data_IF_552216406254
#
_entry.id   IF_552216406254
#
_cell.length_a   1.000
_cell.length_b   1.000
_cell.length_c   1.000
_cell.angle_alpha   90.00
_cell.angle_beta   90.00
_cell.angle_gamma   90.00
#
_symmetry.space_group_name_H-M   'P 1'
#
loop_
_entity.id
_entity.type
_entity.pdbx_description
1 polymer ?
#
# COMPACT_ATOMS: atom_id res chain seq x y z
N UNK A 1 -18.05 18.33 4.97
CA UNK A 1 -17.42 17.57 5.81
C UNK A 1 -16.36 16.69 4.77
N UNK A 2 -15.33 16.72 4.96
CA UNK A 2 -14.29 15.89 4.36
C UNK A 2 -14.17 14.36 5.11
N UNK A 3 -13.81 13.49 4.60
CA UNK A 3 -13.94 11.95 5.14
C UNK A 3 -12.84 11.81 5.40
N UNK A 4 -12.64 11.04 7.04
CA UNK A 4 -11.03 10.57 7.68
C UNK A 4 -11.48 9.20 7.44
N UNK A 5 -10.66 8.43 7.55
CA UNK A 5 -10.77 7.03 7.54
C UNK A 5 -9.00 6.45 8.64
N UNK A 6 -8.84 5.86 9.00
CA UNK A 6 -7.98 5.14 9.78
C UNK A 6 -7.76 3.92 10.29
N UNK A 7 -6.69 3.73 10.10
CA UNK A 7 -6.29 2.37 10.54
C UNK A 7 -5.53 2.85 12.05
N UNK A 8 -5.68 2.50 12.81
CA UNK A 8 -5.27 2.57 14.45
C UNK A 8 -3.94 2.18 14.64
N UNK A 9 -2.93 2.43 15.10
CA UNK A 9 -2.08 1.83 16.09
C UNK A 9 -2.27 0.98 17.09
N UNK A 10 -1.30 -0.01 17.29
CA UNK A 10 -1.56 -0.92 19.19
C UNK A 10 -0.50 0.25 19.65
N UNK A 11 -0.75 0.37 21.16
CA UNK A 11 0.19 1.25 22.29
C UNK A 11 1.13 2.18 21.41
N UNK A 12 0.69 3.20 20.97
CA UNK A 12 1.46 4.16 20.66
C UNK A 12 1.95 4.19 19.54
N UNK A 13 2.47 3.02 18.76
CA UNK A 13 2.85 2.58 17.50
C UNK A 13 2.08 2.26 15.95
N UNK A 14 2.84 2.85 15.32
CA UNK A 14 2.28 2.66 13.31
C UNK A 14 0.60 3.33 13.75
N UNK A 15 -0.43 3.58 13.01
CA UNK A 15 -1.31 4.12 12.56
C UNK A 15 -0.93 4.72 10.89
N UNK A 16 -2.13 4.63 10.13
CA UNK A 16 -1.91 5.29 8.92
C UNK A 16 -3.66 5.94 9.05
N UNK A 17 -3.63 6.86 7.93
CA UNK A 17 -5.02 7.39 7.61
C UNK A 17 -4.83 8.02 6.14
N UNK A 18 -6.23 7.78 5.76
CA UNK A 18 -6.76 8.19 4.31
C UNK A 18 -7.47 9.48 4.61
N UNK A 19 -7.43 10.63 4.19
CA UNK A 19 -8.41 11.67 4.05
C UNK A 19 -8.71 12.64 2.68
N UNK A 20 -9.81 12.29 2.24
CA UNK A 20 -10.83 12.38 1.11
C UNK A 20 -11.43 13.54 1.00
N UNK A 21 -11.44 14.47 0.48
CA UNK A 21 -11.93 15.56 -0.30
C UNK A 21 -13.60 15.35 -0.81
N UNK A 22 -14.46 15.21 0.20
CA UNK A 22 -15.74 14.75 -0.42
C UNK A 22 -16.74 15.18 -1.80
N UNK A 23 -15.94 15.96 -2.22
CA UNK A 23 -16.72 17.16 -3.76
C UNK A 23 -16.17 16.01 -4.75
N UNK A 24 -14.54 15.44 -3.98
CA UNK A 24 -13.67 14.85 -5.64
C UNK A 24 -13.96 13.48 -5.73
N UNK A 25 -14.23 12.85 -4.62
CA UNK A 25 -14.35 11.30 -4.76
C UNK A 25 -15.68 10.73 -4.25
N UNK A 26 -16.57 9.85 -4.72
CA UNK A 26 -17.93 9.52 -4.43
C UNK A 26 -17.19 7.86 -4.29
N UNK A 27 -18.65 7.13 -3.78
CA UNK A 27 -18.60 5.55 -3.31
C UNK A 27 -17.47 5.25 -2.60
N UNK A 28 -17.51 6.11 -1.55
CA UNK A 28 -16.21 5.78 -0.97
C UNK A 28 -16.44 4.68 0.31
N UNK A 29 -16.00 3.02 0.25
CA UNK A 29 -15.75 2.22 0.95
C UNK A 29 -14.87 1.67 1.90
N UNK A 30 -14.45 2.04 2.45
CA UNK A 30 -13.59 1.16 3.80
C UNK A 30 -13.29 -0.16 3.53
N UNK A 31 -12.86 -1.11 2.73
CA UNK A 31 -12.64 -2.21 2.15
C UNK A 31 -12.08 -3.15 3.19
N UNK A 32 -10.98 -2.51 3.82
CA UNK A 32 -10.12 -3.09 4.94
C UNK A 32 -9.14 -2.12 5.62
N UNK A 33 -8.79 -2.50 6.86
CA UNK A 33 -7.91 -1.83 8.05
C UNK A 33 -7.21 -2.75 8.62
N UNK A 34 -6.07 -3.13 9.14
CA UNK A 34 -5.52 -3.86 9.76
C UNK A 34 -5.65 -3.88 11.37
N UNK A 35 -5.37 -4.82 11.97
CA UNK A 35 -5.29 -4.84 13.38
C UNK A 35 -4.20 -3.78 14.26
N UNK A 36 -3.35 -3.93 13.23
CA UNK A 36 -2.09 -3.39 13.79
C UNK A 36 -1.52 -1.67 13.54
N UNK A 37 -2.38 -1.26 12.46
CA UNK A 37 -2.42 0.02 11.81
C UNK A 37 -1.42 0.34 10.79
N UNK A 38 -0.76 -0.85 9.80
CA UNK A 38 -0.19 -0.73 9.07
C UNK A 38 -0.79 -0.95 7.50
N UNK A 39 -1.73 -0.96 7.48
CA UNK A 39 -2.69 -0.60 6.18
C UNK A 39 -4.26 -0.59 6.13
N UNK A 40 -4.55 0.42 5.08
CA UNK A 40 -5.80 1.31 5.39
C UNK A 40 -6.41 0.24 3.60
N UNK A 41 -7.23 0.14 3.36
CA UNK A 41 -7.86 0.01 1.67
C UNK A 41 -9.14 0.31 2.12
N UNK A 42 -9.08 1.50 0.63
CA UNK A 42 -10.32 2.13 0.91
C UNK A 42 -10.72 2.23 -1.47
N UNK A 43 -11.97 1.22 -1.52
CA UNK A 43 -12.58 1.41 -2.68
C UNK A 43 -13.16 2.70 -2.90
N UNK A 44 -12.92 3.62 -4.17
CA UNK A 44 -13.72 4.52 -4.27
C UNK A 44 -13.69 4.98 -6.35
N UNK A 45 -14.51 6.21 -6.34
CA UNK A 45 -14.69 6.89 -7.52
C UNK A 45 -13.98 7.93 -7.70
N UNK A 46 -13.02 7.99 -8.48
CA UNK A 46 -12.70 9.66 -9.15
C UNK A 46 -12.18 9.45 -10.60
N UNK A 47 -12.73 10.47 -10.80
CA UNK A 47 -13.36 11.24 -12.44
C UNK A 47 -13.38 9.65 -13.06
N UNK A 48 -14.84 9.29 -12.49
CA UNK A 48 -15.47 7.80 -13.34
C UNK A 48 -14.93 7.40 -13.26
N UNK A 49 -13.72 6.87 -12.84
CA UNK A 49 -13.01 5.73 -12.93
C UNK A 49 -13.11 4.52 -11.49
N UNK A 50 -13.16 3.50 -11.35
CA UNK A 50 -12.98 2.92 -9.69
C UNK A 50 -11.36 2.77 -9.77
N UNK A 51 -11.48 3.34 -8.41
CA UNK A 51 -9.73 3.48 -7.65
C UNK A 51 -9.73 2.65 -6.41
N UNK A 52 -9.22 2.10 -6.29
CA UNK A 52 -8.52 1.24 -4.76
C UNK A 52 -7.67 1.87 -4.60
N UNK A 53 -7.30 2.28 -2.98
CA UNK A 53 -6.64 3.51 -2.78
C UNK A 53 -6.11 2.42 -1.23
N UNK A 54 -4.47 2.06 -1.64
CA UNK A 54 -4.10 1.71 -0.52
C UNK A 54 -2.85 2.50 0.40
N UNK A 55 -3.31 2.73 1.88
CA UNK A 55 -1.80 3.17 2.46
C UNK A 55 -1.25 2.07 3.22
N UNK A 56 -0.07 2.41 3.32
CA UNK A 56 0.46 0.79 4.04
C UNK A 56 1.54 1.95 4.98
N UNK A 57 2.30 0.83 5.98
CA UNK A 57 3.14 1.23 6.59
C UNK A 57 3.67 0.17 6.89
N UNK A 58 4.65 -0.19 5.92
CA UNK A 58 5.74 -1.35 6.23
C UNK A 58 6.54 -1.59 7.32
N UNK A 59 7.08 -2.60 8.03
CA UNK A 59 7.65 -2.80 8.74
C UNK A 59 9.72 -2.66 8.63
N UNK A 60 10.30 -2.32 9.36
CA UNK A 60 11.47 -2.07 9.46
C UNK A 60 12.70 -2.90 8.85
N UNK A 61 11.66 -3.99 9.85
CA UNK A 61 13.01 -5.49 9.58
C UNK A 61 12.45 -6.26 8.01
N UNK A 62 13.50 -6.31 7.29
CA UNK A 62 13.56 -7.26 6.61
C UNK A 62 12.84 -8.27 6.33
N UNK A 63 12.46 -9.49 7.34
CA UNK A 63 12.06 -10.22 7.15
C UNK A 63 10.46 -10.32 7.64
N UNK A 64 9.79 -9.54 8.09
CA UNK A 64 8.53 -8.79 8.29
C UNK A 64 8.35 -7.73 7.50
N UNK A 65 9.13 -7.29 6.44
CA UNK A 65 8.55 -6.35 5.42
C UNK A 65 8.26 -7.10 4.61
N UNK A 66 9.05 -8.15 3.74
CA UNK A 66 8.60 -9.24 2.80
C UNK A 66 7.59 -10.19 3.29
N UNK A 67 6.80 -10.60 4.57
CA UNK A 67 6.05 -10.57 4.58
C UNK A 67 4.49 -10.17 4.33
N UNK A 68 5.04 -9.12 5.32
CA UNK A 68 3.98 -7.76 4.53
C UNK A 68 3.60 -7.37 3.07
N UNK A 69 4.56 -7.45 2.53
CA UNK A 69 4.72 -7.10 0.98
C UNK A 69 3.75 -8.44 -0.05
N UNK A 70 3.95 -9.72 0.75
CA UNK A 70 3.23 -10.78 0.10
C UNK A 70 1.66 -10.79 1.23
N UNK A 71 1.46 -10.33 1.79
CA UNK A 71 -0.07 -9.86 2.32
C UNK A 71 -0.39 -8.84 1.52
N UNK A 72 0.48 -7.58 1.42
CA UNK A 72 -0.25 -6.64 0.63
C UNK A 72 -0.87 -7.33 -0.77
N UNK A 73 -0.10 -8.31 -1.77
CA UNK A 73 -0.23 -8.41 -2.83
C UNK A 73 -2.10 -9.07 -3.34
N UNK A 74 -2.67 -9.96 -2.71
CA UNK A 74 -4.03 -10.03 -2.86
C UNK A 74 -4.74 -8.62 -2.99
N UNK A 75 -4.33 -7.66 -2.42
CA UNK A 75 -5.34 -6.68 -2.46
C UNK A 75 -4.75 -5.74 -3.79
N UNK A 76 -3.79 -5.50 -4.34
CA UNK A 76 -3.16 -4.77 -5.73
C UNK A 76 -4.03 -5.39 -6.85
N UNK A 77 -4.72 -4.67 -6.98
CA UNK A 77 -6.00 -5.31 -8.17
C UNK A 77 -5.47 -4.32 -9.40
N UNK A 78 -6.52 -4.16 -10.54
CA UNK A 78 -6.32 -3.36 -11.61
C UNK A 78 -6.83 -1.71 -11.15
N UNK A 79 -6.39 -0.69 -11.38
CA UNK A 79 -6.37 0.56 -11.09
C UNK A 79 -6.41 0.70 -9.29
N UNK A 80 -5.36 0.35 -8.87
CA UNK A 80 -4.74 0.42 -7.19
C UNK A 80 -3.28 1.48 -7.15
N UNK A 81 -3.78 2.19 -6.37
CA UNK A 81 -2.77 3.30 -6.04
C UNK A 81 -2.84 2.79 -4.55
N UNK A 82 -0.84 2.50 -4.43
CA UNK A 82 -0.41 2.00 -3.10
C UNK A 82 0.59 2.99 -3.35
N UNK A 83 0.54 4.00 -1.74
CA UNK A 83 1.32 4.97 -1.51
C UNK A 83 1.31 4.93 0.28
N UNK A 84 2.69 5.44 0.80
CA UNK A 84 3.11 5.54 2.16
C UNK A 84 4.41 5.11 2.40
N UNK A 85 4.65 4.44 3.60
CA UNK A 85 6.32 4.14 3.64
C UNK A 85 6.38 2.76 3.61
N UNK A 86 7.25 2.49 2.37
CA UNK A 86 8.16 1.50 2.30
C UNK A 86 8.93 0.52 3.17
N UNK A 87 9.52 1.65 3.57
CA UNK A 87 10.72 1.27 4.10
C UNK A 87 11.96 0.11 3.72
N UNK A 88 12.19 0.35 2.28
CA UNK A 88 12.55 0.01 1.61
C UNK A 88 13.08 0.68 0.27
N UNK A 89 14.86 1.17 0.04
CA UNK A 89 15.50 1.69 -1.01
C UNK A 89 15.44 0.58 -2.25
N UNK A 90 15.32 1.17 -3.25
CA UNK A 90 14.65 0.51 -4.63
C UNK A 90 15.90 0.41 -5.40
N UNK A 91 16.29 1.44 -5.41
CA UNK A 91 17.88 1.69 -6.53
C UNK A 91 18.54 2.75 -5.71
N UNK A 92 20.02 2.33 -6.15
CA UNK A 92 21.24 3.50 -5.65
C UNK A 92 20.80 5.19 -5.86
N UNK A 93 19.83 5.26 -6.60
CA UNK A 93 19.74 7.10 -6.40
C UNK A 93 18.90 7.39 -5.02
N UNK A 94 17.83 6.23 -4.55
CA UNK A 94 17.19 6.63 -3.45
C UNK A 94 17.95 6.81 -1.63
N UNK A 95 19.44 6.63 -2.18
CA UNK A 95 20.13 6.89 -0.94
C UNK A 95 21.12 8.16 -1.50
N UNK A 96 20.87 8.70 -0.45
CA UNK A 96 22.13 9.81 -0.10
C UNK A 96 23.44 9.18 -0.43
N UNK A 97 24.50 10.29 -0.92
CA UNK A 97 25.91 9.78 -0.83
C UNK A 97 27.08 9.65 0.18
N UNK A 98 26.47 9.43 1.53
CA UNK A 98 27.26 8.66 2.72
C UNK A 98 26.17 7.06 3.27
N UNK A 99 25.35 6.86 2.62
CA UNK A 99 24.91 5.61 2.94
C UNK A 99 25.06 4.43 2.01
N UNK A 100 25.30 3.45 2.55
CA UNK A 100 25.45 1.74 1.47
C UNK A 100 24.35 1.42 1.34
N UNK A 101 24.32 1.50 -0.33
CA UNK A 101 23.14 0.54 -0.76
C UNK A 101 23.06 -1.00 -0.43
N UNK A 102 22.15 -1.30 0.95
CA UNK A 102 22.21 -2.59 1.27
C UNK A 102 21.51 -3.61 0.73
N UNK A 103 21.75 -4.52 0.73
CA UNK A 103 20.79 -5.89 -0.03
C UNK A 103 19.76 -6.33 0.76
N UNK A 104 18.33 -6.15 0.13
CA UNK A 104 17.10 -6.59 0.50
C UNK A 104 16.50 -7.50 0.04
N UNK A 105 16.27 -8.67 0.61
CA UNK A 105 15.43 -9.47 -0.07
C UNK A 105 13.61 -9.35 -0.35
N UNK A 106 13.55 -8.25 0.95
CA UNK A 106 11.82 -7.61 0.29
C UNK A 106 11.92 -6.82 -0.92
N UNK A 107 12.62 -6.23 -1.11
CA UNK A 107 12.97 -5.43 -2.55
C UNK A 107 12.62 -5.83 -3.80
N UNK A 108 12.82 -7.58 -3.91
CA UNK A 108 12.49 -7.85 -5.33
C UNK A 108 11.13 -8.60 -5.41
N UNK A 109 10.50 -8.50 -3.96
CA UNK A 109 9.18 -8.71 -3.89
C UNK A 109 8.57 -8.05 -4.40
N UNK A 110 8.72 -6.56 -3.67
CA UNK A 110 7.59 -5.23 -3.89
C UNK A 110 7.69 -5.25 -5.84
N UNK A 111 9.05 -5.11 -5.81
CA UNK A 111 9.52 -5.18 -7.59
C UNK A 111 8.49 -6.37 -8.44
N UNK A 112 8.32 -7.36 -7.95
CA UNK A 112 7.54 -8.58 -8.25
C UNK A 112 6.08 -8.05 -8.18
N UNK A 113 5.18 -7.77 -7.30
CA UNK A 113 4.25 -6.86 -7.51
C UNK A 113 3.97 -5.97 -8.27
N UNK A 114 4.73 -5.12 -8.41
CA UNK A 114 5.10 -4.21 -9.18
C UNK A 114 4.77 -4.49 -10.73
N UNK A 115 5.33 -5.12 -11.09
CA UNK A 115 5.56 -5.98 -12.22
C UNK A 115 4.16 -6.73 -12.52
N UNK A 116 3.89 -7.65 -11.74
CA UNK A 116 2.91 -8.82 -12.41
C UNK A 116 1.39 -7.74 -12.33
N UNK A 117 1.31 -6.58 -11.63
CA UNK A 117 -0.19 -5.26 -11.78
C UNK A 117 -0.18 -4.80 -12.73
N UNK A 118 1.32 -4.16 -13.39
CA UNK A 118 1.68 -3.74 -14.71
C UNK A 118 1.03 -4.33 -16.10
N UNK A 119 1.01 -5.69 -15.68
CA UNK A 119 1.04 -6.67 -17.21
C UNK A 119 -0.26 -7.37 -17.46
N UNK A 120 -1.23 -6.29 -16.25
CA UNK A 120 -2.79 -6.90 -16.64
C UNK A 120 -3.03 -9.05 -16.30
N UNK A 121 -1.72 -8.93 -15.92
CA UNK A 121 -2.07 -10.50 -16.20
C UNK A 121 -3.18 -11.09 -15.02
N UNK A 122 -3.89 -10.63 -14.22
CA UNK A 122 -4.69 -11.42 -13.57
C UNK A 122 -6.70 -10.96 -13.88
N UNK A 123 -7.01 -11.81 -14.47
CA UNK A 123 -8.07 -12.14 -14.67
C UNK A 123 -8.32 -13.49 -13.92
N UNK A 124 -8.86 -13.27 -12.38
CA UNK A 124 -9.04 -14.38 -11.87
C UNK A 124 -11.07 -14.30 -11.19
N UNK A 125 -11.20 -15.61 -12.14
CA UNK A 125 -12.52 -16.33 -11.99
C UNK A 125 -12.92 -16.28 -10.40
N UNK A 126 -14.47 -16.00 -9.89
CA UNK A 126 -14.66 -16.28 -8.62
C UNK A 126 -14.74 -17.63 -8.74
N UNK A 127 -14.19 -17.93 -6.50
CA UNK A 127 -14.89 -19.42 -6.04
C UNK A 127 -15.65 -18.32 -5.01
#
# INVERSE_FOLDING_TARGET
>A
IDQLYVSNGINVKCGVAIWLKKDKVTNIQQTFKDNEGRMLVIDCVYKLTNLRIINIYAPNLEKERKAFFKYLQPWCTLNTLVFGEFNTVQTTMDISANNVFRTDTSRSVLQHLIRDNIAGKRSWSSR
#
